data_IF_854686940231
#
_entry.id   IF_854686940231
#
_cell.length_a   1.000
_cell.length_b   1.000
_cell.length_c   1.000
_cell.angle_alpha   90.00
_cell.angle_beta   90.00
_cell.angle_gamma   90.00
#
_symmetry.space_group_name_H-M   'P 1'
#
loop_
_entity.id
_entity.type
_entity.pdbx_description
1 polymer ?
#
# COMPACT_ATOMS: atom_id res chain seq x y z
N UNK A 1 -38.26 5.69 -20.60
CA UNK A 1 -37.10 5.77 -21.28
C UNK A 1 -36.10 6.96 -20.08
N UNK A 2 -36.42 8.10 -19.96
CA UNK A 2 -35.70 9.18 -19.40
C UNK A 2 -35.28 8.46 -17.61
N UNK A 3 -36.18 7.82 -17.16
CA UNK A 3 -35.97 7.28 -15.65
C UNK A 3 -34.94 6.56 -15.83
N UNK A 4 -34.85 5.62 -16.63
CA UNK A 4 -33.69 4.55 -16.71
C UNK A 4 -32.23 4.97 -16.97
N UNK A 5 -32.73 6.12 -17.86
CA UNK A 5 -31.08 6.92 -18.13
C UNK A 5 -30.51 7.57 -16.70
N UNK A 6 -31.07 7.83 -16.36
CA UNK A 6 -31.26 8.92 -15.08
C UNK A 6 -31.11 8.18 -14.01
N UNK A 7 -31.21 6.67 -13.90
CA UNK A 7 -30.94 5.94 -12.80
C UNK A 7 -29.79 4.95 -13.25
N UNK A 8 -29.11 4.87 -14.61
CA UNK A 8 -27.72 4.46 -15.05
C UNK A 8 -26.78 5.73 -14.23
N UNK A 9 -27.03 7.04 -14.48
CA UNK A 9 -26.34 8.05 -14.64
C UNK A 9 -26.04 8.12 -13.52
N UNK A 10 -26.63 8.25 -12.26
CA UNK A 10 -26.61 8.12 -10.71
C UNK A 10 -26.23 6.88 -10.24
N UNK A 11 -26.26 5.91 -10.67
CA UNK A 11 -25.36 4.52 -10.64
C UNK A 11 -23.70 4.49 -10.96
N UNK A 12 -23.76 5.32 -11.94
CA UNK A 12 -22.56 5.38 -12.53
C UNK A 12 -21.34 6.46 -11.96
N UNK A 13 -21.86 7.54 -11.85
CA UNK A 13 -21.83 8.67 -10.96
C UNK A 13 -21.10 8.30 -9.51
N UNK A 14 -22.43 7.68 -8.88
CA UNK A 14 -22.07 7.23 -6.95
C UNK A 14 -20.77 6.34 -7.16
N UNK A 15 -20.68 5.28 -8.21
CA UNK A 15 -19.85 4.10 -8.20
C UNK A 15 -18.31 5.15 -8.36
N UNK A 16 -18.22 5.97 -9.94
CA UNK A 16 -17.33 6.53 -10.11
C UNK A 16 -16.65 7.04 -8.53
N UNK A 17 -17.37 8.19 -8.68
CA UNK A 17 -16.98 8.76 -7.29
C UNK A 17 -15.99 8.00 -5.99
N UNK A 18 -16.95 7.22 -5.55
CA UNK A 18 -16.36 6.50 -4.33
C UNK A 18 -15.43 5.42 -4.42
N UNK A 19 -15.93 5.08 -5.76
CA UNK A 19 -14.00 4.21 -6.24
C UNK A 19 -13.29 5.28 -6.63
N UNK A 20 -12.73 6.32 -6.71
CA UNK A 20 -12.03 7.23 -6.63
C UNK A 20 -11.68 7.81 -5.52
N UNK A 21 -12.58 7.94 -4.74
CA UNK A 21 -12.39 8.87 -3.42
C UNK A 21 -11.74 7.65 -2.35
N UNK A 22 -12.69 6.55 -2.53
CA UNK A 22 -12.30 5.50 -1.09
C UNK A 22 -11.06 4.49 -1.38
N UNK A 23 -10.95 4.24 -2.47
CA UNK A 23 -9.86 3.04 -3.12
C UNK A 23 -8.53 3.23 -4.11
N UNK A 24 -8.97 4.20 -5.08
CA UNK A 24 -8.20 4.79 -5.64
C UNK A 24 -7.46 6.29 -5.60
N UNK A 25 -7.63 6.95 -4.66
CA UNK A 25 -6.90 8.40 -4.00
C UNK A 25 -5.68 8.04 -3.97
N UNK A 26 -5.24 7.58 -3.18
CA UNK A 26 -3.48 7.48 -2.89
C UNK A 26 -2.78 7.19 -4.06
N UNK A 27 -3.55 5.94 -5.48
CA UNK A 27 -2.31 5.63 -6.00
C UNK A 27 -2.50 6.68 -7.15
N UNK A 28 -3.80 6.86 -7.56
CA UNK A 28 -3.89 8.42 -8.61
C UNK A 28 -2.38 9.63 -7.98
N UNK A 29 -2.63 9.62 -6.80
CA UNK A 29 -2.05 11.01 -5.97
C UNK A 29 -0.14 10.38 -6.38
N UNK A 30 -0.12 9.26 -6.55
CA UNK A 30 1.44 8.81 -6.66
C UNK A 30 1.50 9.14 -8.75
N UNK A 31 0.65 8.72 -9.07
CA UNK A 31 0.70 8.53 -10.75
C UNK A 31 0.83 9.92 -11.11
N UNK A 32 0.12 10.97 -10.43
CA UNK A 32 0.54 12.64 -10.87
C UNK A 32 1.49 13.16 -10.30
N UNK A 33 2.07 12.95 -8.85
CA UNK A 33 3.64 13.19 -8.74
C UNK A 33 4.44 12.87 -9.67
N UNK A 34 4.16 11.53 -9.90
CA UNK A 34 5.79 11.06 -10.72
C UNK A 34 5.83 11.54 -11.83
N UNK A 35 4.40 11.72 -12.45
CA UNK A 35 4.44 11.92 -14.02
C UNK A 35 4.44 13.73 -14.21
N UNK A 36 4.46 14.57 -12.68
CA UNK A 36 4.85 15.62 -12.95
C UNK A 36 6.14 16.05 -12.57
N UNK A 37 6.96 14.99 -12.00
CA UNK A 37 7.94 14.85 -11.21
C UNK A 37 8.31 15.87 -10.11
N UNK A 38 6.90 16.04 -9.35
CA UNK A 38 6.92 16.34 -7.78
C UNK A 38 6.58 18.13 -8.04
N UNK A 39 6.48 18.51 -9.28
CA UNK A 39 5.72 19.48 -9.68
C UNK A 39 4.43 19.97 -8.91
N UNK A 40 3.52 18.90 -9.43
CA UNK A 40 2.25 19.23 -8.56
C UNK A 40 1.78 18.45 -7.54
N UNK A 41 0.77 19.15 -7.47
CA UNK A 41 -0.09 18.51 -5.82
C UNK A 41 -1.33 17.85 -5.95
N UNK A 42 -1.86 16.59 -5.94
CA UNK A 42 -2.61 16.48 -5.72
C UNK A 42 -3.86 16.65 -5.51
N UNK A 43 -4.87 17.10 -5.12
CA UNK A 43 -5.99 17.25 -4.27
C UNK A 43 -7.35 16.10 -4.35
N UNK A 44 -6.74 15.82 -3.07
CA UNK A 44 -8.00 14.48 -2.69
C UNK A 44 -9.23 15.29 -2.58
N UNK A 45 -9.69 16.23 -2.57
CA UNK A 45 -11.55 16.33 -2.28
C UNK A 45 -11.91 16.55 -4.18
N UNK A 46 -10.52 17.44 -4.85
CA UNK A 46 -11.34 17.73 -6.54
C UNK A 46 -11.08 16.88 -7.14
N UNK A 47 -9.92 16.11 -7.34
CA UNK A 47 -9.13 15.33 -8.01
C UNK A 47 -10.57 14.78 -8.59
N UNK A 48 -10.98 13.31 -7.49
CA UNK A 48 -12.28 12.21 -7.82
C UNK A 48 -13.50 13.23 -8.35
N UNK A 49 -14.09 14.75 -7.94
CA UNK A 49 -15.12 15.01 -8.68
C UNK A 49 -14.75 15.56 -10.11
N UNK A 50 -13.69 16.24 -10.41
CA UNK A 50 -13.44 16.16 -11.74
C UNK A 50 -13.31 15.45 -12.41
N UNK A 51 -12.36 13.84 -12.29
CA UNK A 51 -12.00 13.21 -12.79
C UNK A 51 -13.89 12.27 -13.45
N UNK A 52 -14.49 11.82 -12.27
CA UNK A 52 -16.18 11.85 -12.44
C UNK A 52 -16.66 12.56 -13.72
N UNK A 53 -16.38 14.07 -12.97
CA UNK A 53 -17.27 14.90 -14.48
C UNK A 53 -16.89 14.77 -15.71
N UNK A 54 -15.59 14.21 -15.88
CA UNK A 54 -14.86 14.07 -17.42
C UNK A 54 -15.41 12.91 -17.69
N UNK A 55 -15.50 11.84 -17.24
CA UNK A 55 -15.72 10.42 -17.37
C UNK A 55 -17.18 10.55 -17.49
N UNK A 56 -18.05 11.56 -17.45
CA UNK A 56 -19.42 11.34 -17.42
C UNK A 56 -19.95 12.00 -18.65
N UNK A 57 -19.38 13.36 -18.95
CA UNK A 57 -18.86 14.24 -20.44
C UNK A 57 -18.57 13.36 -21.27
N UNK A 58 -17.95 12.22 -21.21
CA UNK A 58 -17.64 11.45 -22.08
C UNK A 58 -18.32 10.46 -22.43
N UNK A 59 -19.23 10.26 -21.58
CA UNK A 59 -20.14 9.29 -21.75
C UNK A 59 -21.46 9.47 -22.29
N UNK A 60 -22.10 11.14 -21.79
CA UNK A 60 -22.55 11.94 -22.77
C UNK A 60 -22.27 11.82 -24.17
N UNK A 61 -20.95 12.07 -24.50
CA UNK A 61 -20.77 12.20 -26.15
C UNK A 61 -20.47 10.64 -26.78
N UNK A 62 -20.49 9.92 -25.89
CA UNK A 62 -20.60 9.02 -26.44
C UNK A 62 -22.29 8.57 -26.96
N UNK A 63 -22.81 8.67 -25.90
CA UNK A 63 -24.56 8.62 -26.26
C UNK A 63 -24.81 9.53 -27.09
N UNK A 64 -24.27 10.42 -27.44
CA UNK A 64 -25.02 11.46 -28.50
C UNK A 64 -24.43 11.23 -29.78
N UNK A 65 -22.87 10.22 -29.47
CA UNK A 65 -23.12 9.84 -31.50
C UNK A 65 -23.53 8.38 -31.94
N UNK A 66 -23.58 7.67 -30.24
CA UNK A 66 -24.36 6.16 -31.08
C UNK A 66 -25.57 6.45 -31.01
N UNK A 67 -26.14 7.05 -30.63
CA UNK A 67 -27.99 7.41 -30.08
C UNK A 67 -28.97 5.86 -29.92
N UNK A 68 -28.08 5.22 -29.41
CA UNK A 68 -28.64 3.71 -28.87
C UNK A 68 -29.49 4.32 -27.45
N UNK A 69 -30.82 3.97 -27.68
CA UNK A 69 -31.57 4.15 -26.77
C UNK A 69 -32.53 3.04 -25.75
N UNK A 70 -32.29 1.87 -26.17
CA UNK A 70 -33.45 0.69 -25.40
C UNK A 70 -32.17 -0.63 -25.11
N UNK A 71 -32.25 -1.68 -24.80
CA UNK A 71 -31.66 -2.69 -24.25
C UNK A 71 -29.65 -2.47 -23.89
N UNK A 72 -29.33 -2.05 -25.08
CA UNK A 72 -27.79 -1.44 -25.29
C UNK A 72 -27.33 0.10 -24.37
N UNK A 73 -28.12 0.71 -23.86
CA UNK A 73 -28.09 1.77 -23.73
C UNK A 73 -26.75 1.50 -22.33
N UNK A 74 -26.44 0.93 -21.94
CA UNK A 74 -25.61 0.62 -20.82
C UNK A 74 -24.20 0.52 -21.72
N UNK A 75 -23.95 -0.15 -22.64
CA UNK A 75 -22.87 -0.30 -23.23
C UNK A 75 -22.17 1.63 -23.86
N UNK A 76 -23.16 2.12 -23.54
CA UNK A 76 -22.85 3.73 -23.65
C UNK A 76 -21.75 4.43 -22.73
N UNK A 77 -21.81 3.45 -21.39
CA UNK A 77 -20.71 4.04 -20.36
C UNK A 77 -19.19 3.40 -20.40
N UNK A 78 -19.20 1.90 -21.51
CA UNK A 78 -18.14 1.60 -21.73
C UNK A 78 -16.70 2.10 -21.78
N UNK A 79 -16.55 3.29 -22.45
CA UNK A 79 -15.57 3.89 -22.93
C UNK A 79 -15.05 4.52 -21.77
N UNK A 80 -16.43 5.09 -21.12
CA UNK A 80 -15.73 5.89 -19.90
C UNK A 80 -15.12 4.89 -18.58
N UNK A 81 -15.73 3.75 -18.67
CA UNK A 81 -15.07 2.47 -17.86
C UNK A 81 -14.11 2.24 -18.27
N UNK A 82 -13.86 1.85 -19.34
CA UNK A 82 -12.53 1.36 -20.03
C UNK A 82 -11.11 2.32 -19.68
N UNK A 83 -11.54 4.02 -19.60
CA UNK A 83 -10.52 5.16 -19.56
C UNK A 83 -10.44 5.07 -17.60
N UNK A 84 -11.42 4.97 -17.50
CA UNK A 84 -11.51 4.63 -15.50
C UNK A 84 -10.35 3.53 -14.88
N UNK A 85 -10.99 2.42 -15.93
CA UNK A 85 -9.78 0.95 -15.40
C UNK A 85 -8.52 1.29 -16.03
N UNK A 86 -7.94 1.77 -16.88
CA UNK A 86 -6.49 2.33 -17.21
C UNK A 86 -5.97 2.91 -16.78
N UNK A 87 -6.99 4.16 -16.07
CA UNK A 87 -6.07 5.50 -14.90
C UNK A 87 -5.49 4.57 -13.78
N UNK A 88 -6.68 3.23 -13.31
CA UNK A 88 -6.81 3.21 -12.45
C UNK A 88 -5.59 1.82 -12.14
N UNK A 89 -5.40 1.34 -13.08
CA UNK A 89 -4.33 -0.19 -13.64
C UNK A 89 -2.80 0.53 -13.97
N UNK A 90 -2.36 1.04 -12.54
CA UNK A 90 -1.58 1.81 -11.84
C UNK A 90 0.11 0.76 -11.63
N UNK A 91 1.04 0.37 -12.27
CA UNK A 91 1.57 -1.12 -11.58
C UNK A 91 2.57 0.10 -11.01
N UNK A 92 3.10 -1.08 -9.77
CA UNK A 92 3.93 -1.05 -8.83
C UNK A 92 5.09 -0.31 -9.05
N UNK A 93 5.73 -0.36 -10.11
CA UNK A 93 6.99 -0.39 -10.75
C UNK A 93 6.96 1.15 -11.68
N UNK A 94 5.19 1.79 -11.55
CA UNK A 94 5.36 2.89 -12.64
C UNK A 94 6.36 3.60 -12.48
N UNK A 95 7.50 4.28 -11.69
CA UNK A 95 8.71 5.55 -11.55
C UNK A 95 9.59 5.15 -12.59
N UNK A 96 9.61 3.62 -12.76
CA UNK A 96 11.15 2.97 -13.33
C UNK A 96 10.44 2.62 -15.00
N UNK A 97 8.99 2.42 -15.15
CA UNK A 97 8.69 2.69 -16.57
C UNK A 97 6.97 2.97 -16.71
N UNK A 98 7.52 4.42 -17.08
CA UNK A 98 5.74 5.12 -17.67
C UNK A 98 5.00 4.58 -18.79
N UNK A 99 5.69 3.71 -19.38
CA UNK A 99 4.82 2.97 -20.33
C UNK A 99 3.19 2.54 -20.07
N UNK A 100 2.14 2.91 -20.70
CA UNK A 100 0.84 2.18 -20.56
C UNK A 100 0.70 0.57 -20.79
N UNK A 101 2.38 -0.06 -20.82
CA UNK A 101 2.15 -1.64 -21.46
C UNK A 101 1.72 -1.85 -22.26
N UNK A 102 0.78 -3.33 -22.08
CA UNK A 102 -0.30 -4.12 -23.20
C UNK A 102 -1.43 -2.83 -23.26
N UNK A 103 -1.63 -1.92 -22.57
CA UNK A 103 -3.07 -0.98 -22.81
C UNK A 103 -2.89 -0.62 -23.84
N UNK A 104 -1.75 -0.33 -24.26
CA UNK A 104 -1.63 0.01 -26.04
C UNK A 104 -2.40 -0.76 -27.30
N UNK A 105 -2.06 -1.69 -26.90
CA UNK A 105 -2.96 -2.76 -28.08
C UNK A 105 -4.12 -3.36 -27.61
N UNK A 106 -4.67 -3.44 -26.53
CA UNK A 106 -5.59 -3.91 -25.53
C UNK A 106 -6.94 -2.33 -25.53
N UNK A 107 -6.65 -1.47 -25.77
CA UNK A 107 -7.25 -0.30 -26.17
C UNK A 107 -8.09 0.22 -27.78
N UNK A 108 -7.46 -0.35 -28.46
CA UNK A 108 -7.76 0.13 -29.49
C UNK A 108 -8.90 -1.62 -30.37
N UNK A 109 -8.25 -2.14 -29.54
CA UNK A 109 -9.04 -3.65 -29.67
C UNK A 109 -10.20 -3.83 -29.10
N UNK A 110 -10.16 -3.52 -28.01
CA UNK A 110 -11.58 -3.13 -26.62
C UNK A 110 -12.55 -2.09 -27.48
N UNK A 111 -11.95 -1.15 -28.04
CA UNK A 111 -12.73 -0.15 -28.71
C UNK A 111 -13.49 -0.51 -30.26
N UNK A 112 -12.40 -1.30 -30.87
CA UNK A 112 -12.74 -1.61 -31.82
C UNK A 112 -14.25 -2.84 -31.92
N UNK A 113 -13.94 -3.37 -31.00
CA UNK A 113 -15.02 -4.65 -30.63
C UNK A 113 -16.19 -4.33 -30.23
N UNK A 114 -16.61 -3.18 -29.04
CA UNK A 114 -17.34 -2.74 -28.60
C UNK A 114 -17.67 -1.72 -29.71
N UNK A 115 -17.09 -0.91 -30.85
CA UNK A 115 -17.90 -0.26 -32.05
C UNK A 115 -18.63 -0.94 -33.04
N UNK A 116 -18.37 -2.13 -32.79
CA UNK A 116 -18.60 -3.64 -34.00
C UNK A 116 -20.29 -4.32 -33.12
N UNK A 117 -19.97 -3.85 -32.03
CA UNK A 117 -21.22 -4.52 -31.03
C UNK A 117 -22.10 -3.20 -31.17
N UNK A 118 -21.75 -1.85 -31.42
CA UNK A 118 -22.16 -0.75 -31.11
C UNK A 118 -23.24 -1.00 -32.47
N UNK A 119 -22.49 -1.15 -33.36
CA UNK A 119 -22.88 -0.78 -34.82
C UNK A 119 -23.99 -1.95 -35.09
N UNK A 120 -24.13 -3.61 -34.36
CA UNK A 120 -24.82 -4.48 -34.84
C UNK A 120 -26.07 -4.47 -34.14
N UNK A 121 -26.10 -3.77 -32.42
CA UNK A 121 -27.22 -3.12 -31.47
C UNK A 121 -27.77 -1.95 -32.09
N UNK A 122 -27.12 -1.42 -33.11
CA UNK A 122 -28.09 -0.28 -33.79
C UNK A 122 -29.14 -0.97 -34.70
N UNK A 123 -28.41 -2.00 -35.58
CA UNK A 123 -29.03 -2.47 -36.41
C UNK A 123 -30.22 -3.26 -35.75
N UNK A 124 -30.41 -4.15 -34.76
CA UNK A 124 -31.13 -4.48 -33.73
C UNK A 124 -32.24 -4.24 -33.50
N UNK A 125 -32.11 -2.83 -33.08
CA UNK A 125 -32.61 -1.81 -31.95
C UNK A 125 -34.64 -1.88 -32.73
N UNK A 126 -34.33 -1.40 -34.46
CA UNK A 126 -35.93 -1.67 -34.87
C UNK A 126 -36.47 -2.83 -35.01
N UNK A 127 -35.67 -3.31 -34.37
CA UNK A 127 -36.91 -5.11 -34.52
C UNK A 127 -36.86 -5.42 -33.03
N UNK A 128 -36.89 -4.74 -32.12
CA UNK A 128 -37.43 -4.99 -30.61
C UNK A 128 -38.74 -4.20 -30.55
N UNK A 129 -39.75 -5.40 -29.86
CA UNK A 129 -40.80 -4.71 -29.65
C UNK A 129 -41.00 -3.44 -28.36
N UNK A 130 -41.94 -2.76 -28.97
CA UNK A 130 -42.18 -1.64 -27.92
C UNK A 130 -42.01 -1.77 -26.16
N UNK A 131 -41.36 -1.43 -25.44
CA UNK A 131 -41.73 -1.88 -23.89
C UNK A 131 -43.17 -1.09 -23.35
N UNK A 132 -44.05 -2.48 -22.90
CA UNK A 132 -45.24 -2.45 -22.70
C UNK A 132 -45.35 -1.76 -21.24
N UNK A 133 -44.48 -1.30 -20.23
CA UNK A 133 -44.32 -0.78 -19.15
C UNK A 133 -43.25 0.13 -19.22
N UNK A 134 -43.18 1.33 -18.96
CA UNK A 134 -41.82 2.09 -18.56
C UNK A 134 -42.26 2.60 -17.20
N UNK A 135 -40.72 2.29 -16.64
CA UNK A 135 -40.93 2.79 -14.86
C UNK A 135 -39.53 2.15 -14.35
N UNK A 136 -39.22 2.56 -13.21
CA UNK A 136 -38.15 2.22 -12.43
C UNK A 136 -37.65 0.89 -12.40
N UNK A 137 -38.47 -0.01 -12.30
CA UNK A 137 -38.76 -2.16 -12.14
C UNK A 137 -39.27 -2.59 -13.77
N UNK A 138 -38.53 -2.09 -14.52
CA UNK A 138 -38.69 -2.83 -15.86
C UNK A 138 -37.78 -4.09 -16.19
N UNK A 139 -38.07 -4.81 -17.08
CA UNK A 139 -37.36 -5.44 -17.49
C UNK A 139 -35.73 -5.02 -17.81
N UNK A 140 -36.31 -3.84 -18.91
CA UNK A 140 -35.26 -3.28 -19.75
C UNK A 140 -34.19 -2.33 -18.89
N UNK A 141 -34.96 -1.92 -17.05
CA UNK A 141 -33.82 -0.95 -16.92
C UNK A 141 -32.69 -2.17 -15.87
N UNK A 142 -33.67 -3.02 -15.34
CA UNK A 142 -32.27 -4.27 -14.94
C UNK A 142 -31.42 -4.65 -15.58
N UNK A 143 -31.92 -4.92 -17.11
CA UNK A 143 -30.87 -5.85 -17.92
C UNK A 143 -29.86 -4.96 -18.31
N UNK A 144 -29.85 -2.89 -18.15
CA UNK A 144 -29.17 -1.96 -18.23
C UNK A 144 -28.04 -2.18 -16.79
N UNK A 145 -28.92 -2.44 -15.93
CA UNK A 145 -28.33 -2.14 -14.62
C UNK A 145 -27.27 -3.40 -14.78
N UNK A 146 -27.64 -4.59 -14.97
CA UNK A 146 -26.92 -5.78 -14.81
C UNK A 146 -25.39 -5.97 -15.49
N UNK A 147 -25.45 -5.07 -17.13
CA UNK A 147 -24.54 -4.94 -18.05
C UNK A 147 -23.44 -3.81 -17.32
N UNK A 148 -24.06 -2.37 -16.58
CA UNK A 148 -23.43 -1.78 -16.11
C UNK A 148 -22.92 -1.85 -14.92
N UNK A 149 -23.25 -3.10 -13.81
CA UNK A 149 -22.79 -4.07 -13.20
C UNK A 149 -21.62 -4.78 -13.12
N UNK A 150 -21.75 -5.76 -14.53
CA UNK A 150 -20.78 -6.37 -14.94
C UNK A 150 -19.63 -5.40 -15.57
N UNK A 151 -19.70 -4.30 -15.70
CA UNK A 151 -18.80 -3.64 -16.06
C UNK A 151 -18.45 -2.73 -14.63
N UNK A 152 -18.53 -2.86 -13.95
CA UNK A 152 -18.18 -2.26 -12.77
C UNK A 152 -17.18 -3.60 -12.07
N UNK A 153 -17.79 -4.70 -12.18
CA UNK A 153 -17.04 -5.40 -11.42
C UNK A 153 -15.37 -5.88 -12.29
N UNK A 154 -15.66 -5.85 -13.46
CA UNK A 154 -14.60 -5.89 -14.61
C UNK A 154 -13.39 -4.67 -14.14
N UNK A 155 -14.15 -3.54 -14.27
CA UNK A 155 -13.18 -2.15 -13.71
C UNK A 155 -12.06 -2.81 -12.43
N UNK A 156 -13.43 -3.10 -10.93
CA UNK A 156 -12.35 -3.97 -9.81
C UNK A 156 -11.28 -4.75 -10.17
N UNK A 157 -11.73 -5.76 -10.76
CA UNK A 157 -10.99 -6.81 -10.80
C UNK A 157 -9.41 -6.52 -11.68
N UNK A 158 -9.98 -5.74 -12.66
CA UNK A 158 -8.94 -5.06 -13.74
C UNK A 158 -7.64 -4.32 -12.84
N UNK A 159 -8.10 -3.57 -12.46
CA UNK A 159 -7.59 -2.53 -11.51
C UNK A 159 -6.55 -2.83 -10.45
N UNK A 160 -5.49 -1.95 -9.86
CA UNK A 160 -4.72 -2.73 -9.16
C UNK A 160 -5.30 -2.36 -7.67
N UNK A 161 -5.24 -3.82 -7.53
CA UNK A 161 -5.77 -4.67 -5.96
C UNK A 161 -4.43 -4.70 -5.27
N UNK A 162 -3.10 -4.04 -5.31
CA UNK A 162 -2.47 -4.32 -4.75
C UNK A 162 -2.30 -3.79 -3.47
N UNK A 163 -2.62 -4.58 -2.02
CA UNK A 163 -2.67 -4.09 -1.09
C UNK A 163 -1.47 -3.47 -0.03
N UNK A 164 -0.18 -4.15 -0.37
CA UNK A 164 0.89 -3.80 -0.16
C UNK A 164 1.30 -2.20 -0.33
N UNK A 165 0.67 -2.14 -1.92
CA UNK A 165 1.26 -0.97 -2.61
C UNK A 165 0.14 0.23 -2.04
N UNK A 166 -1.24 0.02 -2.21
CA UNK A 166 -1.87 0.80 -1.52
C UNK A 166 -1.81 1.35 0.27
N UNK A 167 -1.27 0.43 0.58
CA UNK A 167 -0.96 0.70 2.20
C UNK A 167 0.96 1.24 2.06
N UNK A 168 1.27 0.84 1.67
CA UNK A 168 2.59 2.13 1.20
C UNK A 168 2.13 3.72 1.08
N UNK A 169 1.34 3.39 0.24
CA UNK A 169 0.98 4.44 -0.65
C UNK A 169 0.38 5.91 0.08
N UNK A 170 -0.59 5.28 0.92
CA UNK A 170 -1.47 6.06 2.03
C UNK A 170 -0.48 6.33 3.14
N UNK A 171 1.00 5.51 3.58
CA UNK A 171 1.70 6.00 4.52
C UNK A 171 2.77 6.98 3.90
N UNK A 172 2.92 6.95 2.47
CA UNK A 172 3.80 8.24 2.31
C UNK A 172 2.93 9.32 1.96
N UNK A 173 1.87 9.49 1.91
CA UNK A 173 0.64 10.50 2.06
C UNK A 173 0.84 11.16 3.44
N UNK A 174 0.32 10.58 4.90
CA UNK A 174 0.31 10.70 6.01
C UNK A 174 1.66 11.09 6.53
N UNK A 175 3.00 10.85 5.90
CA UNK A 175 4.72 11.21 5.92
C UNK A 175 4.85 12.60 5.38
N UNK A 176 3.87 12.72 4.21
CA UNK A 176 4.44 14.13 3.72
C UNK A 176 3.57 15.00 3.61
N UNK A 177 2.40 14.73 4.51
CA UNK A 177 1.07 15.73 5.81
C UNK A 177 2.44 15.54 7.25
N UNK A 178 2.73 15.05 7.43
CA UNK A 178 3.88 15.28 8.93
C UNK A 178 2.88 14.66 9.71
N UNK A 179 1.72 13.89 9.16
CA UNK A 179 1.21 12.98 10.35
C UNK A 179 1.95 11.39 10.58
N UNK A 180 3.05 11.61 11.42
CA UNK A 180 3.91 10.58 11.33
C UNK A 180 2.85 9.29 12.28
N UNK A 181 2.06 9.86 13.36
CA UNK A 181 1.64 8.45 14.03
C UNK A 181 0.46 8.30 13.52
N UNK A 182 -0.23 8.81 12.48
CA UNK A 182 -1.46 7.81 11.59
C UNK A 182 -0.82 7.01 10.25
N UNK A 183 0.78 7.27 9.85
CA UNK A 183 1.07 6.73 8.97
C UNK A 183 1.55 5.46 9.82
N UNK A 184 1.66 5.15 11.23
CA UNK A 184 2.19 4.05 12.02
C UNK A 184 0.91 2.92 11.77
N UNK A 185 0.06 3.34 11.88
CA UNK A 185 -1.29 2.72 11.86
C UNK A 185 -1.63 2.27 11.05
N UNK A 186 -1.29 2.73 9.48
CA UNK A 186 -1.51 2.42 8.37
C UNK A 186 -0.91 0.71 8.17
N UNK A 187 -1.58 -0.79 7.98
CA UNK A 187 -0.76 -1.50 8.07
C UNK A 187 -0.20 -2.35 8.77
N UNK A 188 -1.09 -1.75 10.02
CA UNK A 188 -0.15 -2.55 11.52
C UNK A 188 -0.56 -3.74 11.53
N UNK A 189 -1.74 -3.99 11.34
CA UNK A 189 -2.10 -5.83 11.15
C UNK A 189 -2.30 -6.28 10.23
N UNK A 190 -1.44 -6.00 8.98
CA UNK A 190 -0.93 -6.61 8.03
C UNK A 190 0.48 -6.74 8.21
N UNK A 191 -0.24 -8.48 7.33
CA UNK A 191 1.53 -9.31 7.77
C UNK A 191 2.50 -9.20 6.25
N UNK A 192 1.43 -8.82 5.48
CA UNK A 192 2.44 -8.66 4.27
C UNK A 192 3.11 -7.19 4.39
N UNK A 193 4.29 -7.38 3.79
CA UNK A 193 5.72 -6.45 4.16
C UNK A 193 6.55 -6.46 3.12
N UNK A 194 6.82 -4.93 2.22
CA UNK A 194 7.67 -5.13 1.55
C UNK A 194 9.22 -4.38 2.10
N UNK A 195 9.98 -4.03 1.35
CA UNK A 195 11.30 -3.81 1.72
C UNK A 195 11.40 -1.90 2.09
N UNK A 196 10.44 -1.26 1.11
CA UNK A 196 10.22 -0.13 1.30
C UNK A 196 9.43 0.46 2.09
N UNK A 197 8.08 -0.85 2.48
CA UNK A 197 7.45 -0.31 4.19
C UNK A 197 8.07 -0.47 5.09
N UNK A 198 8.94 -1.45 5.22
CA UNK A 198 10.17 -1.61 5.88
C UNK A 198 10.74 0.09 6.21
N UNK A 199 11.31 0.03 5.44
CA UNK A 199 11.87 1.65 5.32
C UNK A 199 10.99 2.58 5.64
N UNK A 200 9.91 2.80 5.13
CA UNK A 200 8.66 3.95 5.72
C UNK A 200 8.63 3.64 7.27
N UNK A 201 8.10 2.58 7.77
CA UNK A 201 7.77 2.36 9.18
C UNK A 201 9.38 3.02 10.10
N UNK A 202 10.32 2.47 9.61
CA UNK A 202 11.33 2.76 10.15
C UNK A 202 11.70 4.11 10.76
N UNK A 203 11.32 4.91 9.39
CA UNK A 203 11.02 6.41 9.07
C UNK A 203 10.30 7.32 9.81
N UNK A 204 9.09 6.57 10.49
CA UNK A 204 8.15 6.75 10.83
C UNK A 204 8.71 6.98 12.33
N UNK A 205 8.80 5.78 12.84
CA UNK A 205 9.22 5.42 13.97
C UNK A 205 10.63 6.31 15.07
N UNK A 206 10.92 6.73 13.59
CA UNK A 206 12.56 7.46 14.15
C UNK A 206 11.82 9.12 14.37
N UNK A 207 11.24 9.35 13.50
CA UNK A 207 10.12 10.50 13.69
C UNK A 207 9.62 11.10 15.17
N UNK A 208 8.80 10.00 15.70
CA UNK A 208 8.09 9.31 16.67
C UNK A 208 9.45 9.53 18.02
N UNK A 209 9.86 8.90 17.90
CA UNK A 209 11.24 8.96 18.56
C UNK A 209 10.82 7.83 19.41
N UNK A 210 10.60 6.66 18.46
CA UNK A 210 9.86 5.40 19.52
C UNK A 210 10.62 4.61 18.64
N UNK A 211 11.83 4.50 17.79
CA UNK A 211 12.37 3.00 17.30
C UNK A 211 12.60 2.09 17.96
N UNK A 212 13.50 2.81 19.03
CA UNK A 212 14.06 1.31 19.57
C UNK A 212 12.94 0.34 20.81
N UNK A 213 11.44 1.14 20.74
CA UNK A 213 10.54 0.66 21.82
C UNK A 213 9.47 -0.41 20.98
N UNK A 214 9.34 -0.07 19.35
CA UNK A 214 8.29 -0.45 18.79
C UNK A 214 8.39 -1.37 17.47
N UNK A 215 9.95 -1.56 17.02
CA UNK A 215 10.74 -1.50 15.79
C UNK A 215 10.33 -3.11 15.54
N UNK A 216 10.00 -3.73 16.32
CA UNK A 216 10.18 -5.51 16.33
C UNK A 216 8.47 -5.96 16.69
N UNK A 217 7.71 -4.70 16.58
CA UNK A 217 6.29 -4.71 16.81
C UNK A 217 5.63 -4.84 15.60
N UNK A 218 6.48 -4.32 14.23
CA UNK A 218 6.11 -4.27 12.86
C UNK A 218 6.63 -5.78 12.20
N UNK A 219 5.90 -5.95 11.18
CA UNK A 219 6.33 -6.93 10.17
C UNK A 219 7.61 -6.33 9.59
N UNK A 220 8.76 -6.75 9.31
CA UNK A 220 10.35 -6.57 8.75
C UNK A 220 10.65 -7.30 7.82
N UNK A 221 11.36 -6.78 6.98
CA UNK A 221 11.87 -6.98 5.50
C UNK A 221 13.35 -6.68 5.11
N UNK A 222 14.04 -7.05 4.67
CA UNK A 222 15.11 -6.89 4.22
C UNK A 222 16.42 -6.32 4.78
N UNK A 223 16.02 -6.60 6.52
CA UNK A 223 17.29 -5.94 7.23
C UNK A 223 17.68 -4.68 7.77
N UNK A 224 18.81 -4.68 7.74
CA UNK A 224 19.92 -3.04 7.55
C UNK A 224 19.32 -2.34 6.12
N UNK A 225 19.54 -3.42 5.08
CA UNK A 225 19.35 -2.51 3.98
C UNK A 225 18.79 -2.13 3.45
N UNK A 226 16.97 -2.87 4.10
CA UNK A 226 16.26 -1.53 4.10
C UNK A 226 16.12 -0.55 4.58
N UNK A 227 16.44 -0.35 5.68
CA UNK A 227 16.46 1.14 6.33
C UNK A 227 16.60 2.47 5.18
N UNK A 228 16.93 2.02 4.51
CA UNK A 228 17.75 3.24 3.69
C UNK A 228 17.28 3.04 2.09
N UNK A 229 17.19 4.16 1.36
CA UNK A 229 16.42 4.18 0.16
C UNK A 229 17.76 3.90 -1.03
N UNK A 230 17.57 2.51 -1.28
CA UNK A 230 18.50 2.26 -2.80
C UNK A 230 18.11 2.62 -3.81
N UNK A 231 16.66 3.01 -4.22
CA UNK A 231 15.89 3.49 -5.43
C UNK A 231 15.93 2.45 -6.61
N UNK A 232 16.08 1.48 -5.97
CA UNK A 232 15.44 0.04 -6.47
C UNK A 232 14.87 -1.17 -5.66
N UNK A 233 15.15 -1.27 -4.96
CA UNK A 233 14.50 -1.71 -3.70
C UNK A 233 13.43 -1.85 -2.63
N UNK A 234 14.28 -0.77 -2.35
CA UNK A 234 13.88 0.36 -1.25
C UNK A 234 13.72 1.55 -1.66
N UNK A 235 12.39 2.56 -2.21
CA UNK A 235 12.54 3.75 -2.32
C UNK A 235 10.93 4.27 -2.06
N UNK A 236 10.98 5.85 -2.19
CA UNK A 236 9.87 6.29 -1.73
C UNK A 236 9.29 7.51 -2.96
N UNK A 237 7.70 7.08 -3.35
CA UNK A 237 7.54 7.90 -4.46
C UNK A 237 7.20 9.19 -4.03
N UNK A 238 6.49 9.65 -2.98
CA UNK A 238 5.86 10.80 -2.89
C UNK A 238 6.88 11.78 -1.94
N UNK A 239 7.03 11.12 -0.40
CA UNK A 239 7.85 10.99 0.49
C UNK A 239 9.38 11.81 0.75
N UNK A 240 9.85 12.85 0.84
CA UNK A 240 11.00 13.45 0.79
C UNK A 240 11.36 12.75 1.49
N UNK A 241 12.71 11.88 1.25
CA UNK A 241 13.11 11.82 2.19
C UNK A 241 14.26 12.61 2.74
N UNK A 242 14.77 12.44 3.91
CA UNK A 242 15.74 13.15 5.33
C UNK A 242 17.22 13.83 3.87
N UNK A 243 17.83 14.54 3.91
CA UNK A 243 19.01 14.43 3.17
C UNK A 243 20.33 13.60 3.65
N UNK A 244 20.17 13.37 5.00
CA UNK A 244 21.04 12.06 5.20
C UNK A 244 20.94 10.44 4.96
N UNK A 245 19.28 10.45 4.52
CA UNK A 245 18.90 9.13 3.79
C UNK A 245 20.00 9.31 2.13
N UNK A 246 19.87 10.44 1.57
CA UNK A 246 19.42 10.29 0.59
C UNK A 246 21.35 9.42 0.24
N UNK A 247 21.30 8.71 -0.33
CA UNK A 247 23.10 7.76 -0.97
C UNK A 247 23.17 8.98 -2.03
N UNK A 248 24.12 10.42 -1.83
CA UNK A 248 24.94 10.93 -2.94
C UNK A 248 26.23 9.87 -3.08
N UNK A 249 26.21 9.48 -3.90
CA UNK A 249 27.30 8.94 -4.56
C UNK A 249 28.27 9.40 -4.97
N UNK A 250 28.11 10.95 -5.00
CA UNK A 250 28.81 11.84 -5.82
C UNK A 250 29.65 13.09 -4.76
N UNK A 251 28.72 12.52 -3.30
CA UNK A 251 29.08 13.74 -2.37
C UNK A 251 30.25 13.06 -1.20
N UNK A 252 31.13 13.28 -1.41
CA UNK A 252 32.33 12.73 -0.33
C UNK A 252 31.72 12.88 1.20
N UNK A 253 31.26 13.45 1.25
CA UNK A 253 30.55 14.04 2.90
C UNK A 253 29.35 13.11 2.83
N UNK A 254 29.62 11.95 4.06
CA UNK A 254 28.92 11.28 4.80
C UNK A 254 27.98 11.85 5.76
N UNK A 255 26.80 12.50 5.31
CA UNK A 255 25.81 12.93 6.73
C UNK A 255 25.97 11.66 7.56
N UNK A 256 26.17 12.44 8.77
CA UNK A 256 26.01 11.34 10.33
C UNK A 256 24.76 10.90 10.26
N UNK A 257 24.52 9.46 10.01
CA UNK A 257 23.63 8.45 10.50
C UNK A 257 23.38 8.78 11.54
N UNK A 258 21.79 9.32 11.93
CA UNK A 258 21.41 9.07 13.22
C UNK A 258 21.58 7.90 14.41
N UNK A 259 21.83 7.89 15.47
CA UNK A 259 22.56 6.52 16.86
C UNK A 259 21.54 5.68 16.40
N UNK A 260 20.45 5.74 16.45
CA UNK A 260 19.20 4.99 16.31
C UNK A 260 19.11 3.89 15.41
N UNK A 261 19.47 4.68 13.80
CA UNK A 261 19.39 3.71 12.83
C UNK A 261 20.76 3.02 12.56
N UNK A 262 21.78 3.29 13.53
CA UNK A 262 22.98 2.61 13.49
C UNK A 262 22.05 1.02 14.60
N UNK A 263 22.08 1.20 15.82
CA UNK A 263 21.64 0.47 16.71
C UNK A 263 20.46 -0.20 16.02
N UNK A 264 19.42 0.11 15.46
CA UNK A 264 18.34 -0.97 15.06
C UNK A 264 18.55 -1.88 13.91
N UNK A 265 19.74 -0.94 12.77
CA UNK A 265 20.14 -1.94 12.29
C UNK A 265 21.10 -3.02 12.17
N UNK A 266 22.17 -2.63 13.18
CA UNK A 266 22.44 -3.86 14.03
C UNK A 266 21.69 -4.77 14.73
N UNK A 267 20.84 -4.31 15.07
CA UNK A 267 20.06 -5.68 15.59
C UNK A 267 18.76 -5.97 14.77
N UNK A 268 18.59 -5.40 13.10
CA UNK A 268 17.80 -5.95 12.26
C UNK A 268 18.85 -6.67 12.00
N UNK A 269 20.45 -6.74 11.47
CA UNK A 269 21.35 -7.36 10.77
C UNK A 269 22.16 -8.68 11.89
N UNK A 270 21.16 -8.77 13.51
CA UNK A 270 21.49 -9.34 14.22
C UNK A 270 23.17 -9.79 14.65
N UNK A 271 23.34 -8.40 14.81
CA UNK A 271 24.87 -8.37 15.15
C UNK A 271 24.65 -7.64 16.39
N UNK A 272 24.48 -8.44 17.57
CA UNK A 272 24.79 -8.70 18.90
C UNK A 272 26.05 -7.70 19.35
N UNK A 273 27.14 -8.49 19.10
CA UNK A 273 28.44 -7.91 19.49
C UNK A 273 29.09 -6.56 19.28
N UNK A 274 28.41 -6.21 18.39
CA UNK A 274 29.23 -4.65 18.01
C UNK A 274 27.86 -3.62 18.83
N UNK A 275 26.23 -4.32 18.64
CA UNK A 275 24.99 -3.25 18.72
C UNK A 275 25.81 -3.29 20.65
N UNK A 276 25.90 -4.15 21.81
CA UNK A 276 26.59 -3.85 22.90
C UNK A 276 27.54 -3.17 23.13
N UNK A 277 28.54 -3.31 22.25
CA UNK A 277 30.04 -2.20 22.38
C UNK A 277 29.07 -0.70 22.24
N UNK A 278 28.46 -0.89 20.82
CA UNK A 278 27.96 0.58 20.88
C UNK A 278 26.78 0.98 22.01
N UNK A 279 25.86 0.43 22.66
CA UNK A 279 25.24 0.50 24.09
C UNK A 279 25.82 1.06 24.91
N UNK A 280 27.20 0.32 25.31
CA UNK A 280 27.74 0.79 26.33
C UNK A 280 28.33 1.78 26.19
N UNK A 281 28.81 2.28 24.97
CA UNK A 281 29.31 3.84 25.03
C UNK A 281 28.52 4.55 24.74
N UNK A 282 26.95 4.85 24.80
CA UNK A 282 26.13 5.73 24.49
C UNK A 282 25.25 5.85 25.77
N UNK A 283 24.83 4.95 25.41
CA UNK A 283 23.83 4.41 26.76
C UNK A 283 23.80 4.29 28.15
N UNK A 284 24.58 3.29 28.34
CA UNK A 284 24.99 3.05 29.55
C UNK A 284 26.05 3.89 29.89
N UNK A 285 27.19 4.45 29.70
CA UNK A 285 27.91 5.73 29.95
C UNK A 285 27.20 6.92 30.24
N UNK A 286 26.15 7.39 29.46
CA UNK A 286 25.64 8.30 30.08
C UNK A 286 24.28 8.46 30.88
N UNK A 287 24.25 6.93 31.55
CA UNK A 287 22.73 6.66 32.34
C UNK A 287 21.63 6.84 31.79
N UNK A 288 21.32 6.41 29.99
CA UNK A 288 20.26 7.25 29.35
C UNK A 288 19.21 5.79 29.37
N UNK A 289 18.00 5.78 29.60
CA UNK A 289 17.07 4.84 29.98
C UNK A 289 17.25 4.12 28.80
N UNK A 290 17.28 2.64 28.75
CA UNK A 290 16.96 1.55 27.61
C UNK A 290 15.95 1.53 27.14
N UNK A 291 15.53 1.53 25.91
CA UNK A 291 14.58 1.08 24.89
C UNK A 291 14.05 -0.37 25.18
N UNK A 292 12.64 -0.66 25.29
CA UNK A 292 12.61 -2.20 25.45
C UNK A 292 13.15 -3.41 24.53
N UNK A 293 13.06 -3.25 23.06
CA UNK A 293 13.96 -3.72 22.44
C UNK A 293 15.06 -4.08 22.42
N UNK A 294 15.79 -2.96 23.10
CA UNK A 294 17.37 -3.11 23.47
C UNK A 294 17.61 -3.72 24.40
N UNK A 295 16.80 -4.21 25.70
CA UNK A 295 16.91 -4.75 26.68
C UNK A 295 16.40 -6.30 26.42
N UNK A 296 15.30 -6.92 25.47
CA UNK A 296 15.41 -7.55 24.99
C UNK A 296 16.37 -8.02 24.17
N UNK A 297 17.43 -7.65 23.59
CA UNK A 297 18.72 -7.81 23.02
C UNK A 297 20.07 -8.06 23.80
N UNK A 298 20.10 -7.27 25.18
CA UNK A 298 20.49 -7.35 26.19
C UNK A 298 20.60 -8.42 27.20
N UNK A 299 19.10 -9.14 27.24
CA UNK A 299 19.58 -10.21 27.76
C UNK A 299 19.30 -11.94 27.06
N UNK A 300 19.15 -11.32 26.18
CA UNK A 300 19.52 -12.50 24.77
C UNK A 300 21.03 -12.79 24.18
N UNK A 301 21.87 -11.29 24.40
CA UNK A 301 23.11 -11.62 24.19
C UNK A 301 23.29 -11.69 25.78
N UNK A 302 23.62 -11.53 27.11
CA UNK A 302 23.92 -12.32 28.10
C UNK A 302 23.78 -14.38 28.19
N UNK A 303 22.63 -14.42 27.79
CA UNK A 303 22.45 -15.70 27.52
C UNK A 303 23.44 -16.69 26.58
N UNK A 304 23.71 -15.53 25.46
CA UNK A 304 24.29 -16.73 24.67
C UNK A 304 25.96 -16.58 25.05
N UNK A 305 26.40 -15.60 25.74
CA UNK A 305 27.68 -14.87 26.02
C UNK A 305 28.42 -16.09 27.30
N UNK A 306 29.25 -16.32 27.35
CA UNK A 306 29.90 -17.08 28.34
C UNK A 306 30.85 -15.64 29.25
N UNK A 307 31.10 -14.90 28.43
CA UNK A 307 31.68 -13.74 29.15
C UNK A 307 31.29 -12.32 28.68
N UNK A 308 29.94 -11.79 29.26
CA UNK A 308 29.15 -10.80 28.84
C UNK A 308 30.01 -9.34 29.07
N UNK A 309 29.76 -8.47 28.06
CA UNK A 309 30.15 -7.35 28.02
C UNK A 309 29.71 -5.98 29.03
N UNK A 310 28.49 -6.40 29.06
CA UNK A 310 27.49 -6.12 29.56
C UNK A 310 26.82 -6.33 30.62
N UNK A 311 26.39 -6.47 31.91
CA UNK A 311 24.58 -7.12 32.41
C UNK A 311 24.47 -6.17 32.83
N UNK A 312 22.82 -6.56 31.91
CA UNK A 312 21.75 -5.88 32.55
C UNK A 312 21.36 -6.61 33.33
N UNK A 313 20.48 -6.17 34.92
CA UNK A 313 19.86 -6.36 35.46
C UNK A 313 18.25 -6.42 35.67
N UNK A 314 17.21 -6.98 35.08
CA UNK A 314 15.76 -6.58 34.79
C UNK A 314 15.26 -7.92 34.93
N UNK A 315 14.69 -7.78 36.20
CA UNK A 315 14.07 -9.40 36.90
C UNK A 315 12.56 -9.48 36.13
N UNK A 316 11.72 -8.61 35.02
CA UNK A 316 10.76 -8.58 34.88
C UNK A 316 10.75 -9.17 33.42
N UNK A 317 12.01 -8.69 32.29
CA UNK A 317 12.69 -9.30 31.11
C UNK A 317 12.98 -10.83 31.01
N UNK A 318 13.60 -10.78 32.06
CA UNK A 318 14.69 -12.24 33.01
C UNK A 318 13.23 -13.14 32.91
N UNK A 319 12.21 -12.88 33.64
CA UNK A 319 11.29 -14.34 33.26
C UNK A 319 10.60 -14.47 31.91
N UNK A 320 10.13 -13.24 31.74
CA UNK A 320 9.50 -13.14 30.14
C UNK A 320 10.27 -13.86 29.26
N UNK A 321 11.99 -14.14 29.35
CA UNK A 321 12.78 -14.95 28.68
C UNK A 321 12.43 -16.20 28.61
N UNK A 322 12.89 -16.27 30.08
CA UNK A 322 12.48 -18.10 30.41
C UNK A 322 11.13 -18.62 30.15
N UNK A 323 10.10 -17.80 29.98
CA UNK A 323 8.77 -18.60 29.83
C UNK A 323 8.88 -18.42 27.93
N UNK A 324 9.62 -17.36 27.23
CA UNK A 324 9.90 -18.02 25.82
C UNK A 324 10.48 -18.98 25.77
N UNK A 325 11.61 -19.41 26.34
CA UNK A 325 12.56 -20.70 25.94
C UNK A 325 11.46 -21.68 26.28
N UNK A 326 11.04 -21.81 27.89
CA UNK A 326 10.18 -22.78 28.14
C UNK A 326 9.19 -23.20 26.89
N UNK A 327 8.51 -22.08 26.23
CA UNK A 327 7.22 -22.22 25.12
C UNK A 327 8.11 -22.76 24.02
N UNK A 328 9.65 -22.64 23.77
CA UNK A 328 10.02 -22.94 22.42
C UNK A 328 9.79 -25.18 22.49
N UNK A 329 10.61 -25.28 23.73
CA UNK A 329 10.51 -26.82 24.33
C UNK A 329 9.20 -27.52 24.49
N UNK A 330 8.24 -26.95 24.21
CA UNK A 330 6.55 -27.25 24.65
C UNK A 330 6.39 -28.13 23.68
N UNK A 331 6.49 -28.15 22.48
CA UNK A 331 5.97 -28.84 21.49
C UNK A 331 6.80 -29.48 20.35
N UNK A 332 6.28 -30.93 19.77
CA UNK A 332 7.37 -30.93 19.46
C UNK A 332 7.29 -31.29 17.61
N UNK A 333 6.22 -30.33 17.56
CA UNK A 333 6.28 -29.71 15.98
C UNK A 333 7.01 -28.43 15.91
N UNK A 334 7.58 -28.45 14.57
CA UNK A 334 8.19 -26.84 14.53
C UNK A 334 7.07 -25.91 14.09
N UNK A 335 6.03 -26.26 13.13
CA UNK A 335 5.25 -25.40 13.08
C UNK A 335 4.35 -25.10 14.48
N UNK A 336 3.76 -25.70 14.99
CA UNK A 336 2.83 -25.56 16.29
C UNK A 336 3.98 -24.42 17.09
N UNK A 337 5.52 -24.97 17.42
CA UNK A 337 6.05 -24.07 18.24
C UNK A 337 5.78 -22.47 17.80
N UNK A 338 6.30 -22.62 16.47
CA UNK A 338 6.62 -21.33 15.76
C UNK A 338 5.20 -20.40 15.87
N UNK A 339 4.10 -21.40 15.48
CA UNK A 339 2.38 -20.37 15.70
C UNK A 339 2.65 -19.99 17.59
N UNK A 340 2.82 -20.50 18.19
CA UNK A 340 2.68 -20.22 19.71
C UNK A 340 3.51 -19.24 19.73
N UNK A 341 4.88 -19.69 19.44
CA UNK A 341 6.26 -18.08 20.08
C UNK A 341 5.65 -17.26 18.92
N UNK A 342 4.70 -17.18 17.83
CA UNK A 342 4.31 -15.68 16.96
C UNK A 342 3.04 -15.02 17.69
N UNK A 343 2.78 -15.86 18.21
CA UNK A 343 0.96 -15.06 18.95
C UNK A 343 1.42 -14.77 20.10
N UNK A 344 2.63 -15.36 21.00
CA UNK A 344 2.72 -14.67 22.36
C UNK A 344 3.97 -13.67 22.63
N UNK A 345 5.00 -13.91 21.39
CA UNK A 345 6.17 -13.09 21.26
C UNK A 345 6.60 -12.92 19.94
N UNK A 346 5.90 -12.57 19.08
CA UNK A 346 5.48 -12.32 17.74
C UNK A 346 6.36 -10.68 17.79
N UNK A 347 6.19 -9.74 19.03
CA UNK A 347 6.17 -8.20 19.11
C UNK A 347 8.16 -8.16 19.70
N UNK A 348 8.55 -9.18 19.88
CA UNK A 348 9.52 -9.47 20.99
C UNK A 348 10.60 -9.32 19.83
N UNK A 349 12.03 -8.89 20.29
CA UNK A 349 13.58 -8.60 19.83
C UNK A 349 13.54 -10.68 19.39
N UNK A 350 13.58 -11.18 20.52
CA UNK A 350 13.86 -12.51 20.58
C UNK A 350 13.11 -13.35 19.82
N UNK A 351 11.81 -12.93 19.10
CA UNK A 351 11.05 -13.73 17.87
C UNK A 351 11.84 -13.60 16.90
N UNK A 352 11.89 -12.32 16.41
CA UNK A 352 12.53 -11.26 15.49
C UNK A 352 14.24 -12.44 14.74
N UNK A 353 14.92 -12.71 16.20
CA UNK A 353 16.53 -13.21 16.23
C UNK A 353 16.22 -14.19 15.93
N UNK A 354 15.47 -15.18 16.20
CA UNK A 354 15.05 -16.41 15.42
C UNK A 354 14.78 -17.03 14.39
N UNK A 355 13.32 -16.06 14.12
CA UNK A 355 12.37 -16.39 12.70
C UNK A 355 12.88 -15.12 12.01
N UNK A 356 12.87 -13.92 12.12
CA UNK A 356 13.08 -13.01 11.23
C UNK A 356 14.19 -13.42 10.15
N UNK A 357 13.93 -12.76 8.78
CA UNK A 357 14.48 -12.87 7.93
C UNK A 357 15.63 -13.80 7.19
N UNK A 358 14.40 -14.97 7.34
CA UNK A 358 14.36 -16.55 6.95
C UNK A 358 12.97 -16.69 5.40
#
# INVERSE_FOLDING_TARGET
>A
MVEMRFTMAIVFISFTYLYLDCFQDDVLAVAQYVLSKGMTTYSYVLAPILLTLALFLLQMGVCTLTQVKRRFHALTYFPSMLMLTVLTDIPVDFDEHHSLGAWWWIIPLLLALWGTGMWVARQVEPFEPLPHNEGWFTKLTWQNLLQLLAMMLLTILVANNDRGFHERMKMERFMKEGKYDQALKVGHKSQDTDSSLTMLRIACLHRCGSMGEHLFEYPLMGGSKAMIPDGVTVKAMMWQTPRWMRQNKTAGNKLRMPKDYLLCGLLLDKNLDRFVAEIKRTYIADSIPLPKHYKEALVLYVHRRTHPMVVLHDDVMEADFQDYQALEHKFADAMQTQAALRDTYGNTYWYYYQYGNR
#
